data_IF_526648409600
#
_entry.id   IF_526648409600
#
_cell.length_a   1.000
_cell.length_b   1.000
_cell.length_c   1.000
_cell.angle_alpha   90.00
_cell.angle_beta   90.00
_cell.angle_gamma   90.00
#
_symmetry.space_group_name_H-M   'P 1'
#
loop_
_entity.id
_entity.type
_entity.pdbx_description
1 polymer ?
#
# COMPACT_ATOMS: atom_id res chain seq x y z
N UNK A 1 15.05 -11.49 -7.07
CA UNK A 1 13.59 -12.36 -6.66
C UNK A 1 13.47 -12.45 -5.47
N UNK A 2 14.18 -12.31 -4.46
CA UNK A 2 14.13 -12.35 -2.84
C UNK A 2 13.14 -11.33 -2.33
N UNK A 3 12.86 -9.86 -3.65
CA UNK A 3 12.25 -9.06 -2.51
C UNK A 3 10.97 -8.64 -2.27
N UNK A 4 10.25 -9.67 -3.11
CA UNK A 4 8.58 -9.79 -3.04
C UNK A 4 8.38 -10.30 -1.39
N UNK A 5 9.18 -11.74 -1.19
CA UNK A 5 8.49 -12.18 0.66
C UNK A 5 9.46 -11.20 1.42
N UNK A 6 10.72 -10.62 1.40
CA UNK A 6 10.87 -9.79 2.41
C UNK A 6 9.78 -8.42 2.47
N UNK A 7 9.53 -7.91 1.73
CA UNK A 7 8.64 -7.05 1.50
C UNK A 7 7.56 -6.56 2.53
N UNK A 8 6.78 -8.30 2.36
CA UNK A 8 6.04 -8.93 2.74
C UNK A 8 5.81 -9.14 4.28
N UNK A 9 7.03 -9.94 4.28
CA UNK A 9 7.67 -10.30 6.40
C UNK A 9 7.32 -8.95 6.72
N UNK A 10 8.51 -7.79 6.17
CA UNK A 10 8.82 -6.80 6.81
C UNK A 10 6.78 -6.12 7.50
N UNK A 11 6.16 -5.78 6.06
CA UNK A 11 4.82 -5.15 6.60
C UNK A 11 3.86 -6.36 7.37
N UNK A 12 4.00 -7.82 7.77
CA UNK A 12 3.63 -8.13 8.08
C UNK A 12 4.18 -8.45 9.77
N UNK A 13 5.20 -7.83 9.89
CA UNK A 13 6.21 -7.56 11.63
C UNK A 13 5.26 -6.22 12.02
N UNK A 14 5.67 -5.55 10.79
CA UNK A 14 5.04 -4.24 11.28
C UNK A 14 3.66 -4.15 11.82
N UNK A 15 2.35 -4.81 11.05
CA UNK A 15 1.39 -4.63 11.43
C UNK A 15 1.13 -5.22 12.68
N UNK A 16 2.04 -6.17 12.92
CA UNK A 16 1.58 -7.34 14.15
C UNK A 16 2.22 -6.26 15.55
N UNK A 17 3.44 -5.76 14.91
CA UNK A 17 3.48 -5.21 16.61
C UNK A 17 2.62 -3.70 16.54
N UNK A 18 2.35 -3.10 15.93
CA UNK A 18 1.56 -2.24 15.29
C UNK A 18 -0.19 -2.88 16.09
N UNK A 19 -0.51 -4.04 15.56
CA UNK A 19 -2.13 -4.43 16.21
C UNK A 19 -1.79 -4.61 17.64
N UNK A 20 -0.51 -5.12 17.95
CA UNK A 20 -0.26 -6.09 19.72
C UNK A 20 -1.24 -5.29 20.62
N UNK A 21 -1.35 -3.88 21.08
CA UNK A 21 -2.19 -3.44 21.75
C UNK A 21 -3.45 -3.48 21.72
N UNK A 22 -4.55 -3.93 20.36
CA UNK A 22 -5.25 -4.25 20.33
C UNK A 22 -6.21 -5.58 20.32
N UNK A 23 -4.81 -6.19 20.91
CA UNK A 23 -5.45 -7.61 21.03
C UNK A 23 -6.84 -7.40 22.11
N UNK A 24 -6.81 -7.14 23.42
CA UNK A 24 -7.94 -7.13 24.10
C UNK A 24 -8.86 -6.21 24.37
N UNK A 25 -9.70 -5.65 23.05
CA UNK A 25 -10.65 -4.83 22.81
C UNK A 25 -10.63 -4.50 21.41
N UNK A 26 -11.55 -5.11 20.55
CA UNK A 26 -11.91 -5.10 19.38
C UNK A 26 -12.37 -4.06 18.45
N UNK A 27 -11.42 -2.96 18.55
CA UNK A 27 -11.30 -1.88 17.44
C UNK A 27 -11.16 -2.26 16.28
N UNK A 28 -11.60 -2.98 15.36
CA UNK A 28 -11.37 -3.84 14.10
C UNK A 28 -11.44 -2.27 13.34
N UNK A 29 -12.05 -1.16 13.39
CA UNK A 29 -11.64 0.02 12.71
C UNK A 29 -10.26 0.55 13.00
N UNK A 30 -9.12 0.06 13.88
CA UNK A 30 -8.24 0.68 13.98
C UNK A 30 -7.65 -0.65 13.56
N UNK A 31 -7.77 -1.88 13.21
CA UNK A 31 -6.88 -2.79 12.65
C UNK A 31 -6.84 -2.62 11.06
N UNK A 32 -8.07 -2.14 10.68
CA UNK A 32 -8.07 -1.84 9.45
C UNK A 32 -7.23 -0.96 8.58
N UNK A 33 -7.48 0.39 9.66
CA UNK A 33 -6.34 1.65 9.34
C UNK A 33 -4.92 1.31 9.34
N UNK A 34 -4.37 0.50 10.36
CA UNK A 34 -2.89 -0.05 10.39
C UNK A 34 -2.81 -0.99 9.41
N UNK A 35 -3.73 -1.21 8.59
CA UNK A 35 -3.45 -1.88 7.15
C UNK A 35 -3.46 -1.49 6.54
N UNK A 36 -4.17 -0.52 6.17
CA UNK A 36 -4.44 0.08 5.01
C UNK A 36 -3.15 1.51 4.95
N UNK A 37 -2.57 1.45 6.40
CA UNK A 37 -1.36 2.61 5.75
C UNK A 37 0.08 1.92 5.09
N UNK A 38 -0.23 0.06 5.14
CA UNK A 38 0.87 -0.62 4.62
C UNK A 38 0.42 -1.01 3.01
N UNK A 39 -0.60 -1.31 2.97
CA UNK A 39 -1.43 -1.89 1.61
C UNK A 39 -1.31 -0.91 0.26
N UNK A 40 -0.95 0.34 0.57
CA UNK A 40 -0.97 1.52 -0.81
C UNK A 40 0.59 1.26 -1.02
N UNK A 41 1.38 1.25 -0.30
CA UNK A 41 2.82 1.37 -0.37
C UNK A 41 3.56 -0.07 -0.66
N UNK A 42 2.81 -1.21 -0.29
CA UNK A 42 2.96 -2.43 0.08
C UNK A 42 2.56 -2.70 -2.09
N UNK A 43 1.38 -2.42 -2.31
CA UNK A 43 1.11 -2.66 -3.88
C UNK A 43 2.15 -1.63 -4.59
N UNK A 44 2.40 -0.28 -5.04
CA UNK A 44 3.61 0.29 -5.16
C UNK A 44 4.54 -0.13 -5.49
N UNK A 45 5.34 -0.75 -4.50
CA UNK A 45 6.22 -1.55 -4.38
C UNK A 45 6.65 -2.85 -5.73
N UNK A 46 5.32 -3.59 -4.91
CA UNK A 46 5.03 -4.92 -6.07
C UNK A 46 4.94 -4.86 -7.13
N UNK A 47 3.53 -3.51 -7.71
CA UNK A 47 3.64 -3.44 -9.32
C UNK A 47 4.82 -2.90 -10.02
N UNK A 48 5.91 -2.29 -9.25
CA UNK A 48 7.20 -1.82 -9.47
C UNK A 48 8.28 -2.78 -10.03
N UNK A 49 7.91 -4.23 -8.93
CA UNK A 49 9.03 -5.50 -8.97
C UNK A 49 7.97 -5.88 -10.43
N UNK A 50 7.02 -6.26 -10.29
CA UNK A 50 6.40 -7.02 -11.55
C UNK A 50 6.76 -6.61 -12.40
N UNK A 51 6.67 -5.20 -13.04
CA UNK A 51 7.25 -4.57 -14.23
C UNK A 51 8.28 -5.02 -14.42
N UNK A 52 9.90 -4.51 -13.73
CA UNK A 52 10.42 -4.99 -13.86
C UNK A 52 11.20 -6.60 -14.57
N UNK A 53 10.46 -7.22 -13.53
CA UNK A 53 10.20 -8.76 -13.76
C UNK A 53 9.48 -9.13 -15.36
N UNK A 54 8.68 -8.19 -15.82
CA UNK A 54 8.00 -8.40 -17.17
C UNK A 54 8.96 -7.97 -18.21
N UNK A 55 9.69 -6.46 -17.81
CA UNK A 55 10.75 -6.61 -18.72
C UNK A 55 11.86 -7.36 -18.97
N UNK A 56 12.34 -8.04 -17.65
CA UNK A 56 13.67 -8.80 -17.52
C UNK A 56 13.78 -10.10 -18.85
N UNK A 57 12.07 -10.50 -18.90
CA UNK A 57 11.59 -12.02 -19.33
C UNK A 57 10.83 -11.66 -20.46
N UNK A 58 11.03 -10.49 -21.18
CA UNK A 58 10.76 -10.23 -22.71
C UNK A 58 9.15 -10.12 -22.63
N UNK A 59 8.29 -10.26 -22.01
CA UNK A 59 7.03 -9.69 -21.56
C UNK A 59 6.53 -8.71 -23.01
N UNK A 60 5.66 -8.48 -23.19
CA UNK A 60 4.88 -7.54 -23.96
C UNK A 60 4.66 -6.27 -23.21
N UNK A 61 4.77 -5.20 -23.83
CA UNK A 61 3.54 -4.20 -22.88
C UNK A 61 2.68 -4.69 -22.79
N UNK A 62 2.06 -3.50 -21.76
CA UNK A 62 0.62 -3.67 -21.19
C UNK A 62 0.06 -2.80 -20.49
N UNK A 63 -0.82 -2.31 -20.82
CA UNK A 63 -1.91 -0.72 -20.45
C UNK A 63 -2.50 -1.79 -18.91
N UNK A 64 -2.09 -2.35 -18.30
CA UNK A 64 -2.35 -2.43 -16.81
C UNK A 64 -0.73 -2.47 -16.02
N UNK A 65 0.32 -2.92 -16.89
CA UNK A 65 1.51 -2.30 -16.28
C UNK A 65 1.72 -1.09 -16.85
N UNK A 66 1.24 -0.14 -17.75
CA UNK A 66 1.74 1.15 -18.16
C UNK A 66 0.80 1.85 -18.57
N UNK A 67 -0.14 2.85 -18.08
CA UNK A 67 -0.94 3.44 -18.73
C UNK A 67 -2.37 4.23 -17.67
N UNK A 68 -2.77 4.88 -18.35
CA UNK A 68 -4.42 5.17 -17.20
C UNK A 68 -5.06 4.26 -16.22
N UNK A 69 -4.92 3.46 -16.74
CA UNK A 69 -5.37 2.17 -15.79
C UNK A 69 -4.94 1.15 -15.17
N UNK A 70 -3.34 1.52 -14.75
CA UNK A 70 -2.48 1.19 -14.59
C UNK A 70 -2.51 0.58 -13.13
N UNK A 71 -2.09 -0.62 -12.82
CA UNK A 71 -1.56 -0.66 -10.96
C UNK A 71 -1.43 0.59 -10.30
N UNK A 72 0.09 0.90 -10.63
CA UNK A 72 0.77 1.67 -10.05
C UNK A 72 -0.18 3.04 -10.21
N UNK A 73 -0.95 3.30 -11.35
CA UNK A 73 -1.53 5.23 -11.59
C UNK A 73 -2.87 5.03 -10.32
N UNK A 74 -3.26 3.65 -10.55
CA UNK A 74 -4.33 3.59 -9.54
C UNK A 74 -4.23 3.40 -7.73
N UNK A 75 -3.30 3.21 -7.36
CA UNK A 75 -2.68 2.87 -6.46
C UNK A 75 -2.47 4.68 -5.97
N UNK A 76 -1.02 5.23 -7.12
CA UNK A 76 -0.66 6.41 -7.23
C UNK A 76 -1.85 7.53 -6.61
N UNK A 77 -3.30 7.35 -7.37
CA UNK A 77 -4.21 8.29 -7.07
C UNK A 77 -5.01 8.20 -5.67
N UNK A 78 -4.98 6.55 -5.24
CA UNK A 78 -5.37 6.53 -3.51
C UNK A 78 -4.69 6.79 -2.78
N UNK A 79 -3.20 6.43 -3.21
CA UNK A 79 -2.20 7.47 -2.02
C UNK A 79 -2.83 9.48 -1.92
N UNK A 80 -2.83 10.15 -3.04
CA UNK A 80 -2.89 11.03 -3.41
C UNK A 80 -4.36 11.43 -2.58
N UNK A 81 -5.02 10.42 -2.73
CA UNK A 81 -6.55 10.86 -1.90
C UNK A 81 -6.59 10.39 -0.65
N UNK A 82 -5.96 9.42 -0.27
CA UNK A 82 -5.58 9.32 1.55
C UNK A 82 -4.75 10.30 2.15
N UNK A 83 -3.87 11.08 1.38
CA UNK A 83 -3.10 12.17 1.97
C UNK A 83 -4.14 13.28 1.99
N UNK A 84 -4.35 13.90 0.99
CA UNK A 84 -5.86 15.24 0.95
C UNK A 84 -6.77 14.97 1.99
N UNK A 85 -7.26 13.69 2.05
CA UNK A 85 -8.03 13.19 3.52
C UNK A 85 -7.54 13.35 4.67
N UNK A 86 -6.15 12.98 5.12
CA UNK A 86 -5.54 13.22 6.15
C UNK A 86 -5.36 14.80 6.45
N UNK A 87 -5.05 15.50 5.57
CA UNK A 87 -4.62 16.73 5.69
C UNK A 87 -6.38 17.93 6.32
N UNK A 88 -7.09 16.85 5.56
CA UNK A 88 -8.81 17.61 6.02
C UNK A 88 -9.02 17.57 6.91
N UNK A 89 -8.58 15.95 7.61
CA UNK A 89 -9.00 15.94 9.08
C UNK A 89 -8.27 16.44 10.19
N UNK A 90 -7.14 16.94 9.54
CA UNK A 90 -6.04 17.86 10.68
C UNK A 90 -7.07 19.44 10.50
N UNK A 91 -6.93 20.13 9.15
CA UNK A 91 -7.55 21.07 9.56
C UNK A 91 -8.96 21.20 10.07
N UNK A 92 -10.07 20.49 10.29
CA UNK A 92 -10.93 20.45 11.23
C UNK A 92 -10.58 20.20 12.17
N UNK A 93 -9.78 19.51 12.82
CA UNK A 93 -9.65 18.90 14.44
C UNK A 93 -8.78 20.56 14.96
N UNK A 94 -8.53 21.26 14.06
CA UNK A 94 -7.44 22.56 14.57
C UNK A 94 -8.41 23.78 14.70
N UNK A 95 -9.73 23.49 14.27
CA UNK A 95 -10.96 24.79 14.43
C UNK A 95 -11.57 24.38 15.74
#
# INVERSE_FOLDING_TARGET
IMELPGMLLDARIHIANSSEHLSYGADSAELLRIRARYTTPLGLRASSLARRIRKQCGFPESPLSEGPHSATLVLLKERKRHVMQGLSELTESAI
#
